data_IF_216343689431
#
_entry.id   IF_216343689431
#
_cell.length_a   1.000
_cell.length_b   1.000
_cell.length_c   1.000
_cell.angle_alpha   90.00
_cell.angle_beta   90.00
_cell.angle_gamma   90.00
#
_symmetry.space_group_name_H-M   'P 1'
#
loop_
_entity.id
_entity.type
_entity.pdbx_description
1 polymer ?
#
# COMPACT_ATOMS: atom_id res chain seq x y z
N UNK A 1 16.96 -8.72 -23.46
CA UNK A 1 15.81 -8.17 -22.35
C UNK A 1 14.49 -7.10 -22.93
N UNK A 2 13.49 -7.53 -23.04
CA UNK A 2 12.72 -6.95 -23.65
C UNK A 2 11.78 -5.81 -22.45
N UNK A 3 12.24 -4.21 -23.07
CA UNK A 3 11.42 -3.27 -22.45
C UNK A 3 10.08 -3.23 -22.71
N UNK A 4 9.36 -3.44 -21.84
CA UNK A 4 8.12 -3.25 -22.32
C UNK A 4 7.39 -2.19 -22.56
N UNK A 5 6.96 -2.11 -23.66
CA UNK A 5 7.04 -0.48 -24.56
C UNK A 5 5.42 -0.05 -23.55
N UNK A 6 5.57 2.06 -23.76
CA UNK A 6 4.28 2.21 -22.96
C UNK A 6 2.69 2.00 -23.58
N UNK A 7 2.65 0.95 -24.48
CA UNK A 7 1.49 1.18 -24.95
C UNK A 7 1.10 -0.17 -24.12
N UNK A 8 1.81 -1.64 -23.86
CA UNK A 8 1.88 -2.68 -23.56
C UNK A 8 1.74 -2.27 -22.15
N UNK A 9 2.08 -1.49 -21.17
CA UNK A 9 2.16 -0.95 -19.93
C UNK A 9 0.69 -0.78 -19.82
N UNK A 10 0.35 0.22 -20.02
CA UNK A 10 -0.87 1.22 -20.50
C UNK A 10 -2.05 -0.34 -20.42
N UNK A 11 -1.77 -1.56 -21.75
CA UNK A 11 -2.91 -2.24 -21.55
C UNK A 11 -2.97 -3.62 -20.31
N UNK A 12 -1.93 -3.21 -19.62
CA UNK A 12 -1.99 -3.88 -18.26
C UNK A 12 -2.88 -3.34 -17.20
N UNK A 13 -2.21 -1.97 -17.33
CA UNK A 13 -3.11 -1.16 -16.03
C UNK A 13 -4.95 -0.99 -16.12
N UNK A 14 -4.70 -0.94 -17.63
CA UNK A 14 -6.57 -0.70 -18.41
C UNK A 14 -7.11 -2.57 -18.02
N UNK A 15 -6.81 -3.49 -17.86
CA UNK A 15 -6.93 -4.96 -17.28
C UNK A 15 -6.65 -4.75 -15.82
N UNK A 16 -5.93 -4.25 -15.35
CA UNK A 16 -6.05 -4.32 -13.55
C UNK A 16 -7.56 -3.55 -13.35
N UNK A 17 -7.48 -2.39 -13.69
CA UNK A 17 -8.56 -1.16 -13.07
C UNK A 17 -9.77 -1.86 -13.12
N UNK A 18 -10.04 -2.81 -14.19
CA UNK A 18 -11.48 -3.93 -14.36
C UNK A 18 -11.58 -4.81 -13.28
N UNK A 19 -10.68 -5.19 -12.28
CA UNK A 19 -10.54 -5.98 -11.18
C UNK A 19 -11.43 -5.73 -10.21
N UNK A 20 -12.32 -6.75 -9.46
CA UNK A 20 -13.33 -6.48 -8.75
C UNK A 20 -12.14 -6.88 -7.25
N UNK A 21 -11.32 -7.75 -7.53
CA UNK A 21 -9.78 -8.18 -6.32
C UNK A 21 -9.05 -7.16 -6.27
N UNK A 22 -9.07 -5.81 -6.61
CA UNK A 22 -7.55 -4.90 -6.60
C UNK A 22 -8.66 -3.51 -6.05
N UNK A 23 -8.02 -3.32 -4.68
CA UNK A 23 -8.44 -1.70 -4.24
C UNK A 23 -6.86 -0.83 -5.24
N UNK A 24 -7.57 0.08 -5.50
CA UNK A 24 -6.45 1.35 -5.94
C UNK A 24 -6.76 2.31 -4.77
N UNK A 25 -5.25 2.94 -5.04
CA UNK A 25 -4.84 4.07 -4.12
C UNK A 25 -3.79 5.21 -4.52
N UNK A 26 -4.06 6.04 -3.98
CA UNK A 26 -3.15 7.35 -3.93
C UNK A 26 -2.09 7.59 -3.21
N UNK A 27 -0.95 8.43 -3.47
CA UNK A 27 0.07 9.01 -2.59
C UNK A 27 -1.07 9.26 -0.68
N UNK A 28 -0.26 8.96 0.50
CA UNK A 28 -0.85 8.88 1.67
C UNK A 28 -2.35 8.10 1.77
N UNK A 29 -2.61 7.32 1.85
CA UNK A 29 -4.25 6.15 2.26
C UNK A 29 -4.06 5.52 3.00
N UNK A 30 -5.20 5.60 4.16
CA UNK A 30 -5.50 5.31 5.36
C UNK A 30 -6.12 3.43 5.02
N UNK A 31 -5.14 2.74 5.13
CA UNK A 31 -6.06 1.53 5.68
C UNK A 31 -6.08 0.64 6.41
N UNK A 32 -7.18 -0.51 7.07
CA UNK A 32 -7.43 -1.07 7.87
C UNK A 32 -7.08 -2.21 7.40
N UNK A 33 -7.05 -3.27 8.38
CA UNK A 33 -6.70 -4.33 7.67
C UNK A 33 -7.73 -5.38 9.08
N UNK A 34 -7.90 -6.45 8.71
CA UNK A 34 -9.01 -7.90 8.75
C UNK A 34 -9.69 -7.24 10.41
N UNK A 35 -9.11 -6.51 11.76
CA UNK A 35 -9.76 -6.26 12.68
C UNK A 35 -10.07 -4.92 12.65
N UNK A 36 -11.88 -4.62 13.16
CA UNK A 36 -12.25 -3.93 13.34
C UNK A 36 -12.14 -3.45 14.43
N UNK A 37 -11.28 -3.37 15.07
CA UNK A 37 -11.00 -3.05 16.70
C UNK A 37 -10.03 -2.30 16.77
N UNK A 38 -9.26 -2.32 15.62
CA UNK A 38 -7.90 -1.20 15.71
C UNK A 38 -8.67 0.16 15.63
N UNK A 39 -7.25 0.67 16.95
CA UNK A 39 -8.32 1.96 17.06
C UNK A 39 -7.50 2.73 15.95
N UNK A 40 -5.99 2.33 15.60
CA UNK A 40 -5.15 3.18 14.84
C UNK A 40 -5.22 2.42 13.39
N UNK A 41 -5.90 2.98 11.53
CA UNK A 41 -5.30 2.63 10.58
C UNK A 41 -3.76 2.59 10.18
N UNK A 42 -3.37 1.95 9.19
CA UNK A 42 -2.11 1.78 8.73
C UNK A 42 -2.13 2.54 7.82
N UNK A 43 -1.31 4.04 7.52
CA UNK A 43 -0.72 4.66 6.29
C UNK A 43 -0.30 4.30 5.51
N UNK A 44 -0.41 4.17 3.96
CA UNK A 44 0.52 3.41 3.03
C UNK A 44 0.80 4.86 2.37
N UNK A 45 2.24 5.13 2.34
CA UNK A 45 3.09 5.72 1.25
C UNK A 45 4.07 5.08 0.35
N UNK A 46 4.75 5.89 -0.54
CA UNK A 46 5.46 5.47 -1.15
C UNK A 46 6.58 6.69 -1.97
N UNK A 47 7.87 6.20 -1.90
CA UNK A 47 8.68 7.18 -2.97
C UNK A 47 9.53 6.33 -3.60
N UNK A 48 8.81 6.88 -5.11
CA UNK A 48 9.50 6.03 -6.53
C UNK A 48 10.80 6.23 -6.54
N UNK A 49 11.11 7.68 -6.23
CA UNK A 49 12.59 7.82 -6.59
C UNK A 49 13.56 6.96 -5.75
N UNK A 50 12.92 6.61 -4.26
CA UNK A 50 14.01 5.79 -3.34
C UNK A 50 13.45 4.14 -3.32
N UNK A 51 12.73 3.92 -4.17
CA UNK A 51 12.30 2.83 -4.32
C UNK A 51 11.54 2.23 -3.09
N UNK A 52 10.75 2.85 -2.61
CA UNK A 52 10.26 2.47 -1.16
C UNK A 52 9.02 2.30 -1.17
N UNK A 53 7.88 2.06 -0.66
CA UNK A 53 6.90 1.83 0.36
C UNK A 53 6.39 1.83 1.37
N UNK A 54 6.24 2.50 2.26
CA UNK A 54 5.85 2.43 3.41
C UNK A 54 4.95 2.25 4.64
N UNK A 55 4.93 1.23 5.35
CA UNK A 55 3.40 0.71 5.80
C UNK A 55 3.70 1.68 7.10
N UNK A 56 3.07 2.46 8.02
CA UNK A 56 3.09 3.15 9.06
C UNK A 56 2.04 2.77 9.85
N UNK A 57 1.66 2.60 11.17
CA UNK A 57 0.44 2.34 12.09
C UNK A 57 0.35 4.29 12.49
N UNK A 58 -0.83 5.20 12.12
CA UNK A 58 -0.65 6.15 12.87
C UNK A 58 -1.71 6.67 13.49
N UNK A 59 -2.03 7.40 14.10
CA UNK A 59 -3.48 7.88 15.21
C UNK A 59 -4.64 8.01 14.72
N UNK A 60 -5.45 6.99 14.58
CA UNK A 60 -6.34 7.51 14.14
C UNK A 60 -7.53 9.14 14.38
N UNK A 61 -6.82 10.18 13.86
CA UNK A 61 -8.23 11.31 14.20
C UNK A 61 -9.14 11.13 13.55
N UNK A 62 -10.15 10.88 14.72
CA UNK A 62 -11.79 11.31 13.49
C UNK A 62 -12.28 12.53 13.04
N UNK A 63 -11.53 13.40 12.71
CA UNK A 63 -11.43 14.81 12.06
C UNK A 63 -11.24 14.67 10.78
N UNK A 64 -10.57 13.94 9.93
CA UNK A 64 -10.68 13.14 8.46
C UNK A 64 -11.81 12.82 7.95
N UNK A 65 -12.20 13.22 7.08
CA UNK A 65 -13.74 13.06 6.19
C UNK A 65 -13.90 11.30 5.78
N UNK A 66 -12.45 10.71 5.44
CA UNK A 66 -12.23 9.73 4.47
C UNK A 66 -12.16 8.37 5.46
N UNK A 67 -13.01 7.85 5.59
CA UNK A 67 -12.88 6.06 6.37
C UNK A 67 -12.35 5.34 5.98
N UNK A 68 -11.31 5.04 6.61
CA UNK A 68 -10.26 3.73 5.81
C UNK A 68 -10.77 2.06 5.51
N UNK A 69 -9.88 2.52 4.39
CA UNK A 69 -9.64 0.88 3.18
C UNK A 69 -9.87 0.05 3.80
N UNK A 70 -11.06 -1.08 3.89
CA UNK A 70 -10.55 -2.30 4.67
C UNK A 70 -10.12 -3.43 4.04
N UNK A 71 -9.00 -3.62 3.88
CA UNK A 71 -8.29 -4.59 3.00
C UNK A 71 -8.80 -6.09 2.90
N UNK A 72 -9.49 -6.47 3.65
CA UNK A 72 -10.03 -7.85 3.61
C UNK A 72 -11.13 -8.38 2.31
N UNK A 73 -11.34 -7.47 1.70
CA UNK A 73 -12.18 -7.46 0.65
C UNK A 73 -11.31 -7.63 -0.74
N UNK A 74 -10.10 -7.34 -0.64
CA UNK A 74 -9.33 -7.53 -1.91
C UNK A 74 -8.12 -8.08 -1.66
N UNK A 75 -7.50 -8.25 -2.99
CA UNK A 75 -6.23 -8.84 -2.99
C UNK A 75 -5.07 -8.50 -3.53
N UNK A 76 -5.19 -7.68 -3.98
CA UNK A 76 -4.18 -7.20 -5.04
C UNK A 76 -4.49 -5.23 -4.16
N UNK A 77 -3.27 -4.66 -4.33
CA UNK A 77 -3.30 -3.46 -3.66
C UNK A 77 -2.46 -2.41 -5.16
N UNK A 78 -3.39 -1.67 -5.94
CA UNK A 78 -2.65 -1.14 -6.96
C UNK A 78 -2.19 0.55 -6.01
N UNK A 79 -0.99 0.88 -6.33
CA UNK A 79 -0.56 2.03 -6.30
C UNK A 79 -0.28 2.95 -7.73
N UNK A 80 -1.29 3.61 -7.64
CA UNK A 80 -1.21 5.17 -8.76
C UNK A 80 -0.70 6.12 -8.28
N UNK A 81 0.41 6.91 -9.40
CA UNK A 81 1.28 7.89 -9.31
C UNK A 81 0.54 8.56 -11.21
N UNK A 82 0.76 9.58 -11.26
CA UNK A 82 0.64 10.77 -12.41
C UNK A 82 1.54 10.54 -13.42
N UNK A 83 2.65 9.23 -13.15
CA UNK A 83 2.88 8.76 -13.62
C UNK A 83 2.93 7.26 -14.06
N UNK A 84 2.00 6.35 -15.21
CA UNK A 84 2.02 5.20 -15.14
C UNK A 84 3.20 4.48 -15.31
N UNK A 85 4.36 4.96 -15.74
CA UNK A 85 5.84 3.92 -15.33
C UNK A 85 6.30 3.93 -13.81
N UNK A 86 5.41 4.85 -13.03
CA UNK A 86 5.71 4.53 -11.51
C UNK A 86 4.35 4.20 -10.83
N UNK A 87 3.54 3.42 -11.73
CA UNK A 87 2.37 2.61 -11.14
C UNK A 87 3.08 1.52 -10.61
N UNK A 88 2.91 0.82 -9.22
CA UNK A 88 2.85 -0.41 -8.36
C UNK A 88 2.01 -1.22 -8.33
N UNK A 89 1.78 -2.89 -8.61
CA UNK A 89 0.58 -3.41 -8.32
C UNK A 89 1.62 -4.25 -7.28
N UNK A 90 0.97 -4.43 -5.61
CA UNK A 90 1.68 -5.42 -5.13
C UNK A 90 0.27 -6.65 -4.83
N UNK A 91 0.65 -8.01 -4.47
CA UNK A 91 0.06 -8.85 -3.47
C UNK A 91 -0.39 -8.45 -1.98
N UNK A 92 -1.31 -8.12 -1.81
CA UNK A 92 -1.48 -8.36 0.31
C UNK A 92 -1.41 -9.54 0.45
N UNK A 93 -0.66 -9.76 1.61
CA UNK A 93 -0.42 -10.53 2.54
C UNK A 93 -1.13 -10.23 3.71
N UNK A 94 -2.05 -11.12 4.20
CA UNK A 94 -2.20 -10.28 5.57
C UNK A 94 -2.08 -11.60 6.44
N UNK A 95 -1.66 -11.22 7.65
CA UNK A 95 -1.04 -12.45 8.58
C UNK A 95 -2.16 -13.19 9.44
N UNK A 96 -1.83 -14.28 10.05
CA UNK A 96 -2.75 -14.76 10.54
C UNK A 96 -3.43 -13.97 12.34
N UNK A 97 -2.61 -12.66 12.56
CA UNK A 97 -2.85 -12.27 13.26
C UNK A 97 -3.75 -11.12 12.91
N UNK A 98 -4.45 -10.60 11.86
CA UNK A 98 -5.68 -9.93 11.43
C UNK A 98 -5.05 -8.41 11.28
N UNK A 99 -3.87 -8.24 11.78
CA UNK A 99 -3.01 -6.84 12.30
C UNK A 99 -2.11 -6.49 12.05
N UNK A 100 -1.09 -7.15 11.07
CA UNK A 100 -0.25 -7.06 10.47
C UNK A 100 -0.44 -7.17 8.63
N UNK A 101 0.14 -6.61 7.96
CA UNK A 101 0.32 -6.51 6.33
C UNK A 101 1.57 -6.54 6.06
N UNK A 102 1.57 -7.69 4.54
CA UNK A 102 2.81 -7.33 4.08
C UNK A 102 2.63 -7.43 2.62
N UNK A 103 3.24 -6.50 1.65
CA UNK A 103 2.77 -6.34 0.26
C UNK A 103 3.97 -6.94 -0.42
N UNK A 104 3.79 -7.86 -1.57
CA UNK A 104 4.25 -8.17 -2.51
C UNK A 104 4.52 -7.75 -3.88
N UNK A 105 5.49 -7.07 -4.58
CA UNK A 105 5.68 -6.35 -5.44
C UNK A 105 5.54 -7.31 -6.92
N UNK A 106 4.24 -7.36 -7.59
CA UNK A 106 4.00 -8.07 -8.67
C UNK A 106 4.16 -7.42 -9.96
N UNK A 107 4.09 -6.25 -10.04
CA UNK A 107 4.41 -5.81 -11.14
C UNK A 107 4.59 -3.95 -10.86
N UNK A 108 5.93 -3.20 -11.75
CA UNK A 108 6.51 -2.00 -11.71
C UNK A 108 6.90 -1.74 -12.81
N UNK A 109 6.45 -1.20 -13.52
CA UNK A 109 7.39 -1.02 -15.03
C UNK A 109 8.67 -0.32 -14.90
N UNK A 110 8.59 0.60 -14.24
CA UNK A 110 10.07 1.49 -13.64
C UNK A 110 11.47 0.62 -13.52
N UNK A 111 11.07 -0.36 -12.96
CA UNK A 111 11.96 -1.37 -12.16
C UNK A 111 11.49 -2.78 -12.31
N UNK A 112 11.09 -3.00 -13.26
CA UNK A 112 10.29 -4.75 -13.97
C UNK A 112 11.49 -5.25 -12.57
N UNK A 113 12.84 -5.06 -12.82
CA UNK A 113 13.86 -6.11 -12.16
C UNK A 113 14.48 -6.15 -11.14
N UNK A 114 14.10 -4.54 -10.61
CA UNK A 114 14.24 -4.67 -8.70
C UNK A 114 12.95 -4.33 -7.92
N UNK A 115 12.68 -5.23 -6.79
CA UNK A 115 11.79 -5.31 -5.92
C UNK A 115 11.61 -3.25 -5.27
N UNK A 116 10.97 -3.27 -5.33
CA UNK A 116 10.08 -2.21 -4.15
C UNK A 116 10.37 -2.39 -3.25
N UNK A 117 11.12 -2.02 -1.70
CA UNK A 117 11.45 -2.69 -0.81
C UNK A 117 10.16 -2.04 0.22
N UNK A 118 9.52 -2.82 0.79
CA UNK A 118 8.33 -2.64 1.70
C UNK A 118 8.83 -2.71 3.12
N UNK A 119 8.85 -1.21 3.93
CA UNK A 119 9.17 -0.76 4.98
C UNK A 119 7.93 -1.24 6.06
N UNK A 120 7.86 -1.81 7.24
CA UNK A 120 6.97 -1.42 7.76
C UNK A 120 7.34 -0.45 9.36
N UNK A 121 6.47 0.34 9.23
CA UNK A 121 6.99 1.42 10.35
C UNK A 121 6.16 1.05 11.57
N UNK A 122 6.26 0.66 12.87
CA UNK A 122 5.36 0.14 13.65
C UNK A 122 5.20 2.07 14.61
N UNK A 123 3.81 1.77 14.52
CA UNK A 123 3.67 2.93 15.66
C UNK A 123 4.72 2.95 16.88
N UNK A 124 5.29 4.21 17.24
CA UNK A 124 5.51 4.11 18.87
C UNK A 124 5.34 5.70 19.26
N UNK A 125 3.83 4.87 19.87
CA UNK A 125 3.63 5.96 21.14
C UNK A 125 5.06 6.06 21.88
N UNK A 126 5.60 7.06 22.06
CA UNK A 126 6.31 7.17 23.38
C UNK A 126 5.30 7.00 24.16
N UNK A 127 5.77 5.64 24.85
CA UNK A 127 5.19 5.44 26.27
C UNK A 127 6.69 6.64 27.39
N UNK A 128 6.03 8.08 26.97
CA UNK A 128 6.53 8.79 28.22
C UNK A 128 6.31 8.15 29.73
N UNK A 129 7.23 7.20 29.86
CA UNK A 129 7.09 6.89 31.39
C UNK A 129 7.25 7.53 32.19
N UNK A 130 6.17 8.64 32.55
CA UNK A 130 6.67 9.23 33.73
C UNK A 130 7.26 8.60 35.04
N UNK A 131 8.22 8.69 35.46
CA UNK A 131 8.79 8.07 36.25
C UNK A 131 8.29 9.20 37.82
N UNK A 132 7.78 8.45 38.71
CA UNK A 132 7.08 9.38 39.84
C UNK A 132 8.65 9.91 40.38
#
# INVERSE_FOLDING_TARGET
>A
MQTVNNTEIAAIWDQIKHRKDVITIHNLHFVKVLDQSLQNPHLITWDFDNREVCISEVPYVNTVDDEPINLKDFKYLWVVNDNPSNHALFRILLNNDGRTIDLKTLFHPAHQQQKLEVKYLPFTADKEVVAE
#
